data_IF_512351544062
#
_entry.id   IF_512351544062
#
_cell.length_a   1.000
_cell.length_b   1.000
_cell.length_c   1.000
_cell.angle_alpha   90.00
_cell.angle_beta   90.00
_cell.angle_gamma   90.00
#
_symmetry.space_group_name_H-M   'P 1'
#
loop_
_entity.id
_entity.type
_entity.pdbx_description
1 polymer ?
#
# COMPACT_ATOMS: atom_id res chain seq x y z
N UNK A 1 0.10 -8.07 -4.18
CA UNK A 1 -1.23 -8.91 -3.07
C UNK A 1 0.60 -8.85 -1.94
N UNK A 2 1.11 -10.33 -2.58
CA UNK A 2 1.79 -10.80 -1.09
C UNK A 2 2.58 -10.11 -0.76
N UNK A 3 3.20 -9.08 -1.12
CA UNK A 3 4.83 -8.04 -0.32
C UNK A 3 3.52 -7.10 0.66
N UNK A 4 2.32 -7.23 0.67
CA UNK A 4 1.32 -6.39 1.31
C UNK A 4 0.76 -7.44 2.19
N UNK A 5 0.98 -8.49 2.46
CA UNK A 5 -0.05 -9.29 3.23
C UNK A 5 -0.25 -8.62 4.49
N UNK A 6 1.14 -8.19 4.92
CA UNK A 6 1.30 -7.44 6.49
C UNK A 6 1.57 -6.24 5.79
N UNK A 7 1.45 -4.94 6.44
CA UNK A 7 1.27 -3.69 6.35
C UNK A 7 2.54 -3.92 6.48
N UNK A 8 3.31 -2.85 4.76
CA UNK A 8 4.32 -2.27 4.77
C UNK A 8 4.36 -0.95 4.02
N UNK A 9 5.21 -0.26 4.61
CA UNK A 9 5.98 1.09 3.68
C UNK A 9 5.28 1.02 2.19
N UNK A 10 4.71 2.16 2.10
CA UNK A 10 4.23 2.30 0.41
C UNK A 10 5.46 2.13 -0.62
N UNK A 11 6.91 2.84 -0.44
CA UNK A 11 8.10 3.25 -1.13
C UNK A 11 8.91 1.67 -1.23
N UNK A 12 9.02 0.88 0.20
CA UNK A 12 9.72 -0.23 0.34
C UNK A 12 8.86 -1.18 -0.36
N UNK A 13 7.82 -1.38 -0.44
CA UNK A 13 6.71 -2.47 -1.24
C UNK A 13 6.92 -2.64 -2.69
N UNK A 14 6.44 -1.46 -2.93
CA UNK A 14 7.10 -0.77 -4.33
C UNK A 14 8.13 -1.44 -5.17
N UNK A 15 9.17 -1.12 -4.29
CA UNK A 15 11.06 -1.87 -4.82
C UNK A 15 10.74 -2.78 -4.71
N UNK A 16 9.92 -3.76 -3.81
CA UNK A 16 9.89 -5.00 -3.70
C UNK A 16 9.30 -6.01 -4.90
N UNK A 17 8.11 -5.48 -5.03
CA UNK A 17 7.12 -5.71 -6.54
C UNK A 17 8.20 -5.24 -7.80
N UNK A 18 9.34 -4.47 -7.71
CA UNK A 18 9.84 -4.00 -9.48
C UNK A 18 9.95 -2.36 -9.35
N UNK A 19 10.08 -1.71 -10.48
CA UNK A 19 10.35 -0.77 -10.65
C UNK A 19 9.61 0.23 -10.13
N UNK A 20 9.92 1.05 -9.07
CA UNK A 20 8.91 1.93 -8.65
C UNK A 20 7.73 3.07 -9.04
N UNK A 21 8.82 3.29 -10.47
CA UNK A 21 7.75 4.33 -11.19
C UNK A 21 6.78 3.83 -12.45
N UNK A 22 7.00 2.26 -12.50
CA UNK A 22 6.14 1.13 -13.25
C UNK A 22 5.10 1.12 -12.19
N UNK A 23 5.61 0.31 -11.07
CA UNK A 23 4.75 0.14 -9.89
C UNK A 23 3.61 1.07 -9.39
N UNK A 24 3.92 2.54 -9.27
CA UNK A 24 3.16 2.98 -8.05
C UNK A 24 1.77 3.12 -9.20
N UNK A 25 1.74 3.59 -10.63
CA UNK A 25 -0.02 3.61 -10.86
C UNK A 25 -0.48 2.64 -10.74
N UNK A 26 0.11 0.99 -10.73
CA UNK A 26 -0.99 0.21 -10.22
C UNK A 26 -1.22 -0.15 -9.14
N UNK A 27 -0.25 0.51 -7.93
CA UNK A 27 -0.40 0.61 -6.83
C UNK A 27 -1.68 1.56 -6.54
N UNK A 28 -1.95 3.09 -6.75
CA UNK A 28 -2.24 3.78 -6.91
C UNK A 28 -3.80 3.31 -6.95
N UNK A 29 -4.09 3.09 -8.38
CA UNK A 29 -5.04 2.16 -8.79
C UNK A 29 -5.78 1.27 -7.69
N UNK A 30 -4.76 0.70 -6.99
CA UNK A 30 -5.54 -0.58 -6.22
C UNK A 30 -5.51 -0.01 -4.71
N UNK A 31 -5.09 0.63 -4.64
CA UNK A 31 -5.59 1.89 -3.40
C UNK A 31 -7.10 2.37 -3.72
N UNK A 32 -7.38 2.86 -5.02
CA UNK A 32 -8.77 3.44 -5.32
C UNK A 32 -9.38 2.12 -5.40
N UNK A 33 -9.47 1.48 -5.72
CA UNK A 33 -10.09 0.38 -6.07
C UNK A 33 -10.78 -0.40 -5.06
N UNK A 34 -9.90 -0.34 -3.65
CA UNK A 34 -9.96 -0.48 -2.21
C UNK A 34 -9.28 -2.18 -2.30
N UNK A 35 -9.00 -2.62 -3.36
CA UNK A 35 -8.29 -3.96 -2.66
C UNK A 35 -6.47 -3.77 -1.75
N UNK A 36 -6.38 -2.54 -2.14
CA UNK A 36 -4.98 -2.10 -0.82
C UNK A 36 -5.77 -1.46 -0.24
N UNK A 37 -4.95 -1.27 0.66
CA UNK A 37 -5.37 -0.13 2.03
C UNK A 37 -4.31 0.56 2.74
N UNK A 38 -5.04 2.09 3.07
CA UNK A 38 -3.64 2.89 4.14
C UNK A 38 -4.66 3.69 5.28
N UNK A 39 -4.31 4.28 5.71
CA UNK A 39 -4.21 5.15 6.55
C UNK A 39 -4.89 6.62 6.11
N UNK A 40 -5.73 7.19 5.79
CA UNK A 40 -5.95 8.51 5.23
C UNK A 40 -6.43 9.59 6.73
N UNK A 41 -7.15 8.61 7.48
CA UNK A 41 -7.92 9.74 8.88
C UNK A 41 -6.27 10.09 9.82
N UNK A 42 -5.55 9.84 9.60
CA UNK A 42 -4.10 10.11 10.57
C UNK A 42 -3.35 11.29 9.80
N UNK A 43 -3.45 11.20 8.37
CA UNK A 43 -3.06 12.19 7.28
C UNK A 43 -2.56 12.02 5.97
N UNK A 44 -2.37 13.08 5.17
CA UNK A 44 -1.95 12.35 3.63
C UNK A 44 -0.49 11.35 3.95
N UNK A 45 -1.07 10.76 2.84
CA UNK A 45 -0.36 9.00 2.23
C UNK A 45 0.93 10.13 1.92
N UNK A 46 2.32 9.14 2.69
CA UNK A 46 3.81 9.34 2.28
C UNK A 46 4.40 8.45 1.71
N UNK A 47 5.55 8.40 1.74
CA UNK A 47 6.45 7.50 0.82
C UNK A 47 6.65 6.44 2.04
N UNK A 48 6.49 6.42 3.51
CA UNK A 48 6.44 5.11 4.04
C UNK A 48 5.17 4.81 4.23
N UNK A 49 4.21 5.44 4.43
CA UNK A 49 3.00 4.91 4.41
C UNK A 49 2.80 3.95 4.41
N UNK A 50 2.05 3.04 5.78
CA UNK A 50 1.51 1.76 5.53
C UNK A 50 0.38 1.13 4.68
N UNK A 51 1.07 0.00 3.40
CA UNK A 51 0.08 0.12 2.55
C UNK A 51 -0.42 -1.65 2.92
N UNK A 52 -1.21 -2.14 2.68
CA UNK A 52 -1.68 -3.28 3.07
C UNK A 52 -3.31 -4.37 2.26
N UNK A 53 -2.88 -5.56 2.29
CA UNK A 53 -4.53 -5.97 1.56
C UNK A 53 -5.49 -5.99 2.40
N UNK A 54 -6.68 -5.78 1.59
CA UNK A 54 -8.09 -5.91 1.85
C UNK A 54 -8.30 -7.64 2.31
N UNK A 55 -8.57 -7.76 3.63
CA UNK A 55 -9.21 -8.86 4.38
C UNK A 55 -8.30 -9.03 5.71
N UNK A 56 -6.93 -8.06 6.06
CA UNK A 56 -6.45 -8.56 7.10
C UNK A 56 -7.39 -6.70 8.13
N UNK A 57 -8.21 -7.30 9.12
CA UNK A 57 -8.49 -6.05 10.31
C UNK A 57 -7.37 -6.24 11.17
N UNK A 58 -6.75 -5.05 10.57
CA UNK A 58 -5.60 -4.75 12.11
C UNK A 58 -6.55 -3.22 12.98
N UNK A 59 -7.22 -4.18 14.60
CA UNK A 59 -7.53 -3.21 15.26
C UNK A 59 -6.39 -2.46 15.89
N UNK A 60 -6.89 -1.17 15.90
CA UNK A 60 -6.13 -0.17 15.89
C UNK A 60 -5.77 -0.07 17.84
#
# INVERSE_FOLDING_TARGET
>A
MEVFREPMGLWEGAGLVGDRLQVLPVLFHLLWSGALRTDLAGGLMESDSLVWTEGIRWAA
#
